data_IF_572427235787
#
_entry.id   IF_572427235787
#
_cell.length_a   1.000
_cell.length_b   1.000
_cell.length_c   1.000
_cell.angle_alpha   90.00
_cell.angle_beta   90.00
_cell.angle_gamma   90.00
#
_symmetry.space_group_name_H-M   'P 1'
#
loop_
_entity.id
_entity.type
_entity.pdbx_description
1 polymer ?
#
# COMPACT_ATOMS: atom_id res chain seq x y z
N UNK A 1 -27.87 54.85 -14.17
CA UNK A 1 -26.79 54.12 -13.00
C UNK A 1 -26.60 52.43 -13.84
N UNK A 2 -25.52 52.78 -14.47
CA UNK A 2 -24.77 51.60 -15.45
C UNK A 2 -24.31 50.87 -14.20
N UNK A 3 -24.91 49.48 -13.68
CA UNK A 3 -24.33 48.58 -13.11
C UNK A 3 -23.18 47.75 -13.72
N UNK A 4 -22.09 47.82 -13.59
CA UNK A 4 -20.99 46.96 -14.01
C UNK A 4 -21.09 45.79 -13.31
N UNK A 5 -21.14 44.73 -14.73
CA UNK A 5 -21.06 43.57 -14.63
C UNK A 5 -19.92 43.13 -14.34
N UNK A 6 -19.94 42.24 -12.76
CA UNK A 6 -18.89 41.47 -12.48
C UNK A 6 -18.18 40.93 -13.58
N UNK A 7 -16.56 40.71 -13.63
CA UNK A 7 -16.08 40.36 -14.13
C UNK A 7 -15.88 38.45 -13.85
N UNK A 8 -16.26 37.59 -15.12
CA UNK A 8 -16.37 36.41 -14.53
C UNK A 8 -14.92 35.83 -14.08
N UNK A 9 -15.32 35.54 -12.56
CA UNK A 9 -13.87 35.19 -11.92
C UNK A 9 -13.79 33.96 -12.12
N UNK A 10 -12.53 33.98 -12.84
CA UNK A 10 -11.21 32.50 -13.28
C UNK A 10 -11.58 31.62 -12.23
N UNK A 11 -12.17 30.30 -12.46
CA UNK A 11 -12.12 29.19 -11.59
C UNK A 11 -11.04 28.61 -11.17
N UNK A 12 -10.87 28.96 -9.78
CA UNK A 12 -9.40 28.90 -9.04
C UNK A 12 -9.89 27.60 -9.41
N UNK A 13 -8.73 26.86 -9.91
CA UNK A 13 -8.00 25.84 -9.96
C UNK A 13 -8.10 25.21 -8.34
N UNK A 14 -8.75 23.85 -8.45
CA UNK A 14 -8.80 23.68 -6.90
C UNK A 14 -7.27 22.73 -6.56
N UNK A 15 -6.76 22.99 -5.77
CA UNK A 15 -5.26 22.05 -5.49
C UNK A 15 -5.58 20.82 -4.56
N UNK A 16 -5.39 20.28 -4.90
CA UNK A 16 -5.13 18.79 -4.05
C UNK A 16 -3.94 18.57 -3.54
N UNK A 17 -3.07 19.04 -4.15
CA UNK A 17 -1.43 18.63 -3.44
C UNK A 17 -0.68 20.08 -4.03
N UNK A 18 0.69 19.34 -3.28
CA UNK A 18 1.80 20.76 -2.97
C UNK A 18 3.21 20.33 -3.77
N UNK A 19 4.28 20.84 -4.65
CA UNK A 19 5.49 20.55 -4.43
C UNK A 19 5.84 21.07 -2.85
N UNK A 20 7.10 20.09 -2.23
CA UNK A 20 7.53 20.65 -0.98
C UNK A 20 8.70 21.65 -1.31
N UNK A 21 8.73 22.76 -0.33
CA UNK A 21 9.26 24.17 -0.73
C UNK A 21 10.85 23.23 -0.70
N UNK A 22 11.40 22.75 0.61
CA UNK A 22 12.92 21.99 0.59
C UNK A 22 12.97 21.16 -0.41
N UNK A 23 13.54 20.78 -1.60
CA UNK A 23 14.27 19.65 -2.41
C UNK A 23 14.49 18.58 -1.61
N UNK A 24 14.61 17.57 -2.19
CA UNK A 24 15.25 15.96 -1.81
C UNK A 24 15.99 15.50 -2.51
N UNK A 25 17.09 15.05 -2.03
CA UNK A 25 18.09 14.50 -3.29
C UNK A 25 18.18 12.88 -3.38
N UNK A 26 18.15 12.20 -4.85
CA UNK A 26 17.78 10.93 -4.61
C UNK A 26 19.38 9.93 -4.06
N UNK A 27 19.12 9.32 -3.43
CA UNK A 27 20.13 8.62 -2.89
C UNK A 27 20.73 7.83 -3.86
N UNK A 28 20.02 7.58 -5.02
CA UNK A 28 20.84 6.75 -6.35
C UNK A 28 21.75 7.59 -7.23
N UNK A 29 20.88 8.44 -7.91
CA UNK A 29 21.20 9.75 -9.00
C UNK A 29 22.12 10.14 -8.70
N UNK A 30 21.83 10.87 -7.53
CA UNK A 30 21.85 12.41 -6.73
C UNK A 30 20.97 13.54 -7.63
N UNK A 31 19.98 13.24 -8.33
CA UNK A 31 19.13 14.37 -8.84
C UNK A 31 18.46 14.95 -7.61
N UNK A 32 18.33 16.49 -7.48
CA UNK A 32 17.73 17.21 -6.72
C UNK A 32 16.05 17.38 -7.44
N UNK A 33 14.91 17.22 -6.44
CA UNK A 33 13.73 17.47 -6.63
C UNK A 33 12.90 17.64 -5.87
N UNK A 34 11.89 18.29 -5.89
CA UNK A 34 10.61 18.38 -4.71
C UNK A 34 9.94 17.62 -4.40
N UNK A 35 9.28 16.95 -3.74
CA UNK A 35 8.34 16.05 -3.72
C UNK A 35 6.93 16.41 -3.50
N UNK A 36 6.26 16.09 -4.18
CA UNK A 36 4.72 16.10 -4.29
C UNK A 36 4.12 15.97 -2.47
N UNK A 37 3.27 16.69 -2.41
CA UNK A 37 2.54 16.28 -0.98
C UNK A 37 1.15 16.68 -1.07
N UNK A 38 0.38 15.79 -0.93
CA UNK A 38 -0.99 15.69 -0.63
C UNK A 38 -1.89 16.91 0.60
N UNK A 39 -2.30 17.76 0.34
CA UNK A 39 -2.98 18.86 1.28
C UNK A 39 -3.90 18.01 2.02
N UNK A 40 -3.74 18.26 3.36
CA UNK A 40 -4.40 18.01 4.46
C UNK A 40 -5.56 18.68 4.71
N UNK A 41 -6.70 18.59 4.89
CA UNK A 41 -8.05 19.46 5.35
C UNK A 41 -8.92 19.98 4.60
N UNK A 42 -10.29 20.93 4.49
CA UNK A 42 -10.25 21.89 3.81
C UNK A 42 -11.55 21.06 3.02
N UNK A 43 -12.08 19.42 3.57
CA UNK A 43 -13.27 18.49 2.79
C UNK A 43 -12.79 17.86 1.66
N UNK A 44 -11.55 17.72 1.70
CA UNK A 44 -10.87 16.83 0.79
C UNK A 44 -10.96 15.52 0.43
N UNK A 45 -10.91 15.09 1.92
CA UNK A 45 -11.27 13.33 1.85
C UNK A 45 -12.02 13.51 2.49
N UNK A 46 -13.30 12.93 2.16
CA UNK A 46 -14.51 12.35 2.28
C UNK A 46 -14.48 11.09 3.13
N UNK A 47 -14.53 10.51 4.72
CA UNK A 47 -14.33 8.89 5.01
C UNK A 47 -15.24 8.29 4.44
N UNK A 48 -15.08 7.14 3.64
CA UNK A 48 -16.36 6.60 3.48
C UNK A 48 -15.50 4.86 4.51
N UNK A 49 -16.71 4.05 3.96
CA UNK A 49 -16.49 2.25 4.67
C UNK A 49 -15.01 1.77 4.94
N UNK A 50 -14.93 1.08 5.88
CA UNK A 50 -13.47 0.37 6.10
C UNK A 50 -14.13 -0.85 5.63
N UNK A 51 -12.67 -1.19 4.76
CA UNK A 51 -13.17 -2.97 4.12
C UNK A 51 -12.88 -3.35 4.98
N UNK A 52 -12.69 -5.11 5.08
CA UNK A 52 -11.96 -6.13 5.67
C UNK A 52 -10.34 -5.85 5.65
N UNK A 53 -10.05 -5.46 4.38
CA UNK A 53 -8.45 -5.02 4.11
C UNK A 53 -7.98 -4.25 4.93
N UNK A 54 -8.52 -3.63 5.83
CA UNK A 54 -8.23 -2.76 6.51
C UNK A 54 -7.89 -1.47 5.50
N UNK A 55 -8.34 -1.15 4.70
CA UNK A 55 -8.64 0.28 3.89
C UNK A 55 -9.85 0.87 4.08
N UNK A 56 -9.77 2.12 3.90
CA UNK A 56 -10.56 3.42 4.25
C UNK A 56 -10.57 3.76 2.73
N UNK A 57 -11.90 3.51 2.46
CA UNK A 57 -12.28 4.16 0.66
C UNK A 57 -12.89 5.67 1.36
N UNK A 58 -12.66 6.69 0.11
CA UNK A 58 -13.16 7.97 0.52
C UNK A 58 -14.22 8.12 -0.83
N UNK A 59 -15.50 8.77 -0.41
CA UNK A 59 -16.18 9.50 -1.56
C UNK A 59 -15.66 10.53 -2.04
N UNK A 60 -16.28 10.66 -3.24
CA UNK A 60 -15.78 12.12 -3.83
C UNK A 60 -17.04 13.16 -3.34
N UNK A 61 -15.71 14.55 -3.26
CA UNK A 61 -16.13 15.24 -2.47
C UNK A 61 -16.72 16.48 -3.99
N UNK A 62 -17.57 17.16 -3.63
CA UNK A 62 -18.39 18.11 -4.26
C UNK A 62 -17.61 19.59 -4.85
N UNK A 63 -16.68 19.29 -4.06
CA UNK A 63 -15.28 20.35 -4.62
C UNK A 63 -14.27 19.74 -5.03
N UNK A 64 -13.61 18.56 -4.74
CA UNK A 64 -12.41 18.38 -5.50
C UNK A 64 -12.95 16.77 -6.24
N UNK A 65 -13.12 16.69 -6.34
CA UNK A 65 -14.34 15.27 -7.07
C UNK A 65 -13.56 13.74 -6.36
N UNK A 66 -13.22 12.69 -6.72
CA UNK A 66 -12.31 11.80 -6.27
C UNK A 66 -10.78 11.99 -5.51
N UNK A 67 -10.65 11.51 -4.52
CA UNK A 67 -9.53 12.07 -4.37
C UNK A 67 -8.89 10.32 -3.70
N UNK A 68 -7.55 10.60 -4.17
CA UNK A 68 -7.21 9.08 -3.51
C UNK A 68 -5.46 9.35 -2.90
N UNK A 69 -5.42 9.12 -1.38
CA UNK A 69 -4.55 9.53 -0.71
C UNK A 69 -3.41 8.28 -0.44
N UNK A 70 -3.33 7.39 -0.72
CA UNK A 70 -2.72 6.45 -1.04
C UNK A 70 -1.53 6.95 -2.69
N UNK A 71 -1.90 7.14 -3.43
CA UNK A 71 -0.93 8.13 -4.36
C UNK A 71 0.15 8.64 -4.10
N UNK A 72 -0.20 9.58 -2.52
CA UNK A 72 1.14 10.71 -2.57
C UNK A 72 2.20 9.66 -1.54
N UNK A 73 1.77 8.75 -1.09
CA UNK A 73 2.34 8.22 -0.36
C UNK A 73 3.92 7.47 -0.68
N UNK A 74 4.04 7.30 -1.86
CA UNK A 74 5.92 7.14 -1.76
C UNK A 74 6.53 8.37 -2.40
N UNK A 75 7.86 8.01 -2.76
CA UNK A 75 8.58 9.31 -3.30
C UNK A 75 9.57 8.23 -4.61
N UNK A 76 9.16 9.27 -5.35
CA UNK A 76 10.22 8.63 -7.09
C UNK A 76 11.11 9.75 -7.47
N UNK A 77 12.00 9.22 -7.48
CA UNK A 77 13.40 10.06 -8.14
C UNK A 77 12.87 10.34 -9.99
N UNK A 78 12.56 11.73 -10.05
CA UNK A 78 11.49 11.57 -11.43
C UNK A 78 12.49 11.34 -12.83
N UNK A 79 14.47 11.23 -12.43
CA UNK A 79 15.61 10.73 -13.07
C UNK A 79 15.77 9.74 -13.38
N UNK A 80 15.51 8.76 -12.39
CA UNK A 80 16.31 7.42 -12.10
C UNK A 80 15.04 6.42 -11.72
N UNK A 81 14.04 6.92 -11.82
CA UNK A 81 12.65 6.03 -11.42
C UNK A 81 13.37 4.74 -10.35
N UNK A 82 14.20 5.25 -9.70
CA UNK A 82 14.05 4.69 -7.63
C UNK A 82 13.22 5.80 -7.33
N UNK A 83 12.48 4.21 -6.49
CA UNK A 83 10.91 4.85 -5.29
C UNK A 83 10.97 3.92 -4.12
N UNK A 84 10.85 4.45 -2.86
CA UNK A 84 10.73 3.98 -1.44
C UNK A 84 9.00 5.18 -0.96
N UNK A 85 9.21 4.41 0.44
CA UNK A 85 8.29 5.37 1.63
C UNK A 85 9.77 6.83 2.23
N UNK A 86 8.66 7.66 2.33
CA UNK A 86 9.41 8.86 2.57
C UNK A 86 10.62 8.68 3.38
N UNK A 87 10.22 7.68 4.56
CA UNK A 87 11.47 7.70 5.72
C UNK A 87 12.45 7.18 5.27
N UNK A 88 12.45 5.86 4.13
CA UNK A 88 13.94 5.08 3.48
C UNK A 88 14.09 5.68 2.92
N UNK A 89 13.51 6.52 1.66
CA UNK A 89 13.75 7.34 0.43
C UNK A 89 15.58 7.65 0.57
N UNK A 90 15.61 8.77 1.75
CA UNK A 90 17.23 9.06 1.85
C UNK A 90 18.23 8.03 2.21
N UNK A 91 17.60 6.88 3.03
CA UNK A 91 18.32 6.13 3.71
C UNK A 91 18.91 4.64 2.75
N UNK A 92 18.54 4.72 2.02
CA UNK A 92 19.19 3.61 0.49
C UNK A 92 20.72 3.48 1.20
N UNK A 93 21.37 2.72 1.23
CA UNK A 93 22.49 1.87 1.52
C UNK A 93 23.37 2.64 0.58
N UNK A 94 24.53 2.92 1.01
CA UNK A 94 25.87 2.93 -0.22
C UNK A 94 26.31 1.50 -0.94
N UNK A 95 25.86 0.67 -0.17
CA UNK A 95 26.37 -0.68 -1.16
C UNK A 95 25.38 -1.03 -2.32
N UNK A 96 23.82 -0.78 -1.94
CA UNK A 96 22.87 -0.79 -2.57
C UNK A 96 22.28 -0.04 -3.28
N UNK A 97 23.70 1.36 -3.48
CA UNK A 97 23.42 2.25 -4.62
C UNK A 97 23.63 1.71 -6.18
N UNK A 98 24.84 1.27 -5.94
CA UNK A 98 25.12 0.25 -7.50
C UNK A 98 24.20 0.04 -7.86
N UNK A 99 23.51 -1.20 -7.34
CA UNK A 99 22.74 -2.10 -8.00
C UNK A 99 21.16 -1.25 -8.34
N UNK A 100 21.05 -0.71 -7.45
CA UNK A 100 19.93 0.42 -8.05
C UNK A 100 20.60 1.42 -8.89
N UNK A 101 21.29 1.83 -9.38
CA UNK A 101 21.55 2.44 -10.30
C UNK A 101 21.57 1.34 -11.62
N UNK A 102 22.29 0.47 -11.99
CA UNK A 102 22.26 -0.62 -12.66
C UNK A 102 20.73 -1.00 -13.12
N UNK A 103 20.23 -1.39 -12.56
CA UNK A 103 18.39 -1.73 -12.71
C UNK A 103 17.92 -0.86 -12.88
N UNK A 104 18.48 0.59 -13.30
CA UNK A 104 17.66 1.98 -13.64
C UNK A 104 16.60 1.55 -15.16
N UNK A 105 17.35 1.30 -16.00
CA UNK A 105 16.07 0.58 -17.26
C UNK A 105 15.48 -0.35 -16.88
N UNK A 106 15.54 -1.27 -16.40
CA UNK A 106 14.62 -2.31 -15.61
C UNK A 106 13.85 -2.06 -14.84
N UNK A 107 13.91 -0.84 -14.25
CA UNK A 107 12.58 -0.29 -13.25
C UNK A 107 11.94 0.61 -14.76
N UNK A 108 12.30 1.55 -15.43
CA UNK A 108 11.67 2.16 -16.48
C UNK A 108 10.52 1.39 -17.11
N UNK A 109 11.01 0.41 -17.61
CA UNK A 109 10.80 -0.66 -18.71
C UNK A 109 9.42 -1.33 -17.47
N UNK A 110 9.79 -1.96 -16.24
CA UNK A 110 8.60 -2.54 -15.98
C UNK A 110 7.72 -2.01 -15.72
N UNK A 111 7.46 -0.52 -15.63
CA UNK A 111 6.57 0.31 -15.24
C UNK A 111 5.92 0.71 -16.64
N UNK A 112 6.51 0.63 -17.61
CA UNK A 112 6.43 0.94 -19.33
C UNK A 112 5.62 -0.04 -19.67
N UNK A 113 5.18 -1.27 -19.55
CA UNK A 113 4.27 -2.45 -19.00
C UNK A 113 3.50 -2.13 -18.85
N UNK A 114 3.25 -1.49 -18.06
CA UNK A 114 1.81 -1.23 -17.27
C UNK A 114 1.11 -0.06 -17.49
N UNK A 115 2.21 1.17 -18.20
CA UNK A 115 1.69 2.17 -18.97
C UNK A 115 2.44 2.59 -19.51
N UNK A 116 1.94 2.93 -20.90
CA UNK A 116 2.50 3.62 -21.92
C UNK A 116 3.52 5.05 -21.53
N UNK A 117 2.79 5.50 -20.76
CA UNK A 117 3.37 6.86 -20.47
C UNK A 117 2.73 7.38 -19.26
N UNK A 118 4.02 7.44 -18.45
CA UNK A 118 3.91 8.25 -17.06
C UNK A 118 4.67 9.42 -16.49
N UNK A 119 4.91 10.57 -16.09
CA UNK A 119 5.33 11.19 -15.79
C UNK A 119 5.93 11.75 -14.24
N UNK A 120 6.54 11.65 -13.84
CA UNK A 120 7.09 12.05 -12.06
C UNK A 120 7.40 13.07 -12.18
N UNK A 121 7.34 14.63 -13.28
CA UNK A 121 7.66 15.86 -12.84
C UNK A 121 6.80 16.84 -12.60
N UNK A 122 5.67 16.21 -13.58
CA UNK A 122 4.26 16.82 -12.85
C UNK A 122 2.93 16.41 -11.87
N UNK A 123 2.27 16.96 -11.53
CA UNK A 123 1.22 16.23 -10.50
C UNK A 123 0.58 15.19 -10.50
N UNK A 124 0.50 14.19 -9.98
CA UNK A 124 0.44 12.88 -9.41
C UNK A 124 -0.91 12.91 -10.03
N UNK A 125 -1.61 11.71 -11.45
CA UNK A 125 -2.27 11.09 -11.48
C UNK A 125 -2.30 10.10 -10.78
N UNK A 126 -4.11 9.09 -10.78
CA UNK A 126 -4.22 7.95 -10.41
C UNK A 126 -3.14 7.42 -10.80
N UNK A 127 -2.48 7.32 -12.41
CA UNK A 127 -1.87 6.30 -13.00
C UNK A 127 -0.25 6.26 -12.64
N UNK A 128 0.17 7.65 -12.45
CA UNK A 128 1.36 8.14 -11.71
C UNK A 128 1.79 7.69 -10.44
N UNK A 129 0.87 7.85 -9.73
CA UNK A 129 0.68 7.41 -8.18
C UNK A 129 0.93 5.73 -8.84
N UNK A 130 -0.09 5.08 -8.73
CA UNK A 130 0.06 3.84 -9.22
C UNK A 130 1.72 3.28 -9.44
N UNK A 131 1.75 3.80 -10.61
CA UNK A 131 3.23 3.35 -11.13
C UNK A 131 4.64 3.65 -10.23
N UNK A 132 4.35 4.66 -9.10
CA UNK A 132 5.39 4.99 -7.56
C UNK A 132 4.79 3.73 -6.79
N UNK A 133 3.75 3.39 -6.83
CA UNK A 133 3.69 2.62 -5.49
C UNK A 133 3.83 1.28 -6.18
N UNK A 134 3.94 0.59 -7.59
CA UNK A 134 4.66 -0.69 -7.95
C UNK A 134 5.96 -0.35 -7.75
N UNK A 135 6.69 0.97 -8.43
CA UNK A 135 8.26 0.88 -8.44
C UNK A 135 8.48 0.94 -7.14
N UNK A 136 8.09 1.30 -5.71
CA UNK A 136 8.68 1.10 -4.58
C UNK A 136 8.29 -0.14 -4.16
N UNK A 137 7.64 -1.26 -4.71
CA UNK A 137 7.31 -2.86 -4.58
C UNK A 137 8.60 -3.33 -4.81
N UNK A 138 8.97 -2.92 -6.22
CA UNK A 138 10.55 -3.46 -6.44
C UNK A 138 11.54 -3.18 -6.05
N UNK A 139 11.83 -1.21 -5.65
CA UNK A 139 13.01 -1.23 -4.96
C UNK A 139 13.17 -1.32 -3.81
N UNK A 140 12.33 -2.09 -2.70
CA UNK A 140 12.12 -2.80 -2.10
C UNK A 140 13.53 -3.78 -1.70
N UNK A 141 13.47 -4.47 -3.09
CA UNK A 141 14.90 -5.33 -3.13
C UNK A 141 16.47 -5.40 -3.06
N UNK A 142 16.45 -4.14 -2.94
CA UNK A 142 17.55 -2.90 -3.00
C UNK A 142 17.75 -3.06 -1.01
N UNK A 143 16.98 -2.71 -0.55
CA UNK A 143 17.17 -2.89 1.03
C UNK A 143 17.53 -3.68 2.05
N UNK A 144 18.91 -3.89 2.38
CA UNK A 144 18.85 -4.90 3.73
C UNK A 144 17.73 -5.57 4.87
N UNK A 145 17.57 -6.49 5.16
CA UNK A 145 16.97 -6.88 6.41
C UNK A 145 16.67 -5.87 7.86
N UNK A 146 17.67 -5.17 7.84
CA UNK A 146 17.39 -4.10 8.97
C UNK A 146 16.69 -2.62 8.79
N UNK A 147 15.82 -2.74 7.54
CA UNK A 147 14.66 -1.56 6.80
C UNK A 147 13.57 -2.67 7.07
N UNK A 148 13.39 -3.50 7.47
CA UNK A 148 11.97 -4.75 7.19
C UNK A 148 11.67 -4.69 5.84
N UNK A 149 12.71 -4.80 4.82
CA UNK A 149 11.72 -4.76 3.78
C UNK A 149 10.81 -6.00 2.87
N UNK A 150 10.68 -6.63 3.63
CA UNK A 150 9.60 -8.17 3.45
C UNK A 150 8.09 -7.36 3.89
N UNK A 151 8.11 -6.97 4.91
CA UNK A 151 6.62 -6.59 5.23
C UNK A 151 6.56 -5.24 4.40
N UNK A 152 7.39 -4.52 4.23
CA UNK A 152 7.12 -3.09 3.06
C UNK A 152 6.91 -3.38 1.78
N UNK A 153 7.18 -4.44 1.16
CA UNK A 153 6.84 -5.14 -0.03
C UNK A 153 5.44 -5.67 0.05
N UNK A 154 5.00 -6.53 1.44
CA UNK A 154 3.68 -6.47 1.79
C UNK A 154 2.89 -5.65 1.63
N UNK A 155 3.10 -4.49 2.47
CA UNK A 155 2.26 -3.42 2.76
C UNK A 155 1.99 -2.56 1.11
N UNK A 156 3.08 -2.34 0.97
CA UNK A 156 3.08 -1.40 -0.63
C UNK A 156 2.63 -2.39 -1.81
N UNK A 157 2.46 -3.57 -1.95
CA UNK A 157 1.70 -4.90 -2.83
C UNK A 157 0.20 -4.63 -2.37
N UNK A 158 -0.17 -4.68 -1.11
CA UNK A 158 -1.42 -4.47 -0.72
C UNK A 158 -2.07 -2.86 -1.50
N UNK A 159 -1.30 -2.32 -1.36
CA UNK A 159 -1.48 -0.44 -1.71
C UNK A 159 -1.63 -0.40 -3.12
N UNK A 160 -1.01 -1.45 -3.84
CA UNK A 160 -0.64 -1.46 -5.47
C UNK A 160 -2.28 -1.85 -5.88
N UNK A 161 -2.29 -3.25 -5.23
CA UNK A 161 -3.58 -4.11 -5.39
C UNK A 161 -4.86 -3.45 -5.47
N UNK A 162 -5.44 -2.02 -4.02
CA UNK A 162 -6.28 -1.07 -4.30
C UNK A 162 -6.17 -0.15 -5.24
N UNK A 163 -5.08 0.22 -5.56
CA UNK A 163 -5.20 0.79 -6.40
C UNK A 163 -5.20 0.90 -7.88
N UNK A 164 -4.97 -0.54 -8.52
CA UNK A 164 -5.55 -1.48 -9.53
C UNK A 164 -6.74 -1.26 -9.51
N UNK A 165 -7.32 -1.29 -8.55
CA UNK A 165 -9.31 -1.91 -8.23
C UNK A 165 -9.51 -0.63 -8.60
N UNK A 166 -9.08 0.65 -7.86
CA UNK A 166 -9.29 1.77 -8.47
C UNK A 166 -9.33 2.57 -10.10
N UNK A 167 -8.35 1.80 -10.59
CA UNK A 167 -8.05 2.49 -11.96
C UNK A 167 -8.61 1.26 -12.91
N UNK A 168 -9.30 0.11 -12.44
CA UNK A 168 -10.44 -0.81 -12.84
C UNK A 168 -11.28 0.05 -12.67
N UNK A 169 -12.03 0.74 -11.83
CA UNK A 169 -13.02 1.33 -11.84
C UNK A 169 -13.52 2.43 -12.49
N UNK A 170 -12.13 2.81 -13.23
CA UNK A 170 -12.04 4.01 -13.68
C UNK A 170 -11.91 3.83 -15.06
N UNK A 171 -11.11 2.69 -15.57
CA UNK A 171 -10.93 2.08 -16.99
C UNK A 171 -10.94 1.14 -16.79
N UNK A 172 -12.28 0.28 -16.92
CA UNK A 172 -12.67 -1.04 -16.89
C UNK A 172 -12.03 -1.48 -18.15
N UNK A 173 -11.97 -2.83 -18.27
CA UNK A 173 -11.68 -3.47 -19.45
C UNK A 173 -9.71 -3.30 -19.91
N UNK A 174 -8.95 -2.74 -19.46
CA UNK A 174 -7.71 -2.53 -19.73
C UNK A 174 -6.89 -3.69 -18.55
N UNK A 175 -7.72 -4.77 -18.34
CA UNK A 175 -6.86 -5.59 -17.14
C UNK A 175 -6.63 -5.25 -16.23
N UNK A 176 -6.88 -4.08 -15.14
CA UNK A 176 -5.73 -4.19 -14.06
C UNK A 176 -6.89 -4.88 -12.77
N UNK A 177 -7.80 -5.04 -12.73
CA UNK A 177 -8.22 -6.26 -11.93
C UNK A 177 -7.55 -7.54 -11.61
N UNK A 178 -6.97 -8.14 -13.25
CA UNK A 178 -6.13 -8.54 -12.94
C UNK A 178 -4.67 -8.50 -12.34
N UNK A 179 -4.31 -7.46 -12.78
CA UNK A 179 -3.19 -6.64 -11.58
C UNK A 179 -3.22 -6.60 -9.92
N UNK A 180 -4.52 -6.05 -9.86
CA UNK A 180 -5.47 -5.83 -8.89
C UNK A 180 -4.67 -7.32 -7.78
N UNK A 181 -5.44 -8.08 -8.79
CA UNK A 181 -5.36 -9.53 -8.20
C UNK A 181 -3.86 -9.89 -7.97
N UNK A 182 -3.13 -10.06 -8.61
CA UNK A 182 -1.77 -10.10 -8.80
C UNK A 182 -0.94 -9.33 -7.79
N UNK A 183 -1.29 -8.72 -7.62
CA UNK A 183 -0.84 -7.80 -6.32
C UNK A 183 -1.03 -7.68 -4.70
N UNK A 184 -2.59 -8.19 -4.95
CA UNK A 184 -2.90 -8.81 -3.39
C UNK A 184 -2.26 -10.40 -3.26
N UNK A 185 -2.34 -11.13 -4.14
CA UNK A 185 -1.51 -12.29 -4.22
C UNK A 185 0.06 -12.38 -3.88
N UNK A 186 0.62 -11.37 -4.07
CA UNK A 186 1.64 -10.95 -3.37
C UNK A 186 2.01 -10.50 -2.58
N UNK A 187 1.00 -9.06 -2.09
CA UNK A 187 0.55 -8.95 -0.37
C UNK A 187 1.20 -9.97 0.36
N UNK A 188 -0.19 -11.17 0.01
CA UNK A 188 -0.10 -12.40 0.60
C UNK A 188 1.19 -12.76 0.99
N UNK A 189 2.37 -13.02 0.24
CA UNK A 189 2.86 -14.23 0.08
C UNK A 189 3.99 -13.02 1.26
N UNK A 190 4.33 -11.58 0.81
CA UNK A 190 5.05 -11.15 1.57
C UNK A 190 4.57 -10.62 3.15
N UNK A 191 3.10 -10.40 3.49
CA UNK A 191 2.77 -10.61 4.76
C UNK A 191 3.17 -12.09 5.18
N UNK A 192 2.87 -12.21 4.58
CA UNK A 192 3.64 -14.36 5.75
C UNK A 192 4.85 -14.11 5.46
N UNK A 193 5.65 -14.23 4.90
CA UNK A 193 6.96 -14.45 4.62
C UNK A 193 7.92 -13.13 6.00
N UNK A 194 6.71 -11.78 6.28
CA UNK A 194 7.60 -11.33 6.97
C UNK A 194 7.27 -11.95 8.03
N UNK A 195 6.36 -12.22 8.54
CA UNK A 195 6.02 -12.64 9.90
C UNK A 195 7.11 -14.12 10.47
N UNK A 196 7.28 -14.99 8.86
CA UNK A 196 8.00 -16.12 8.98
C UNK A 196 9.29 -15.55 9.13
N UNK A 197 10.16 -14.82 8.88
CA UNK A 197 11.18 -13.89 9.17
C UNK A 197 11.77 -13.80 10.14
N UNK A 198 10.49 -12.95 10.91
CA UNK A 198 10.62 -12.08 12.48
C UNK A 198 10.74 -13.64 13.47
N UNK A 199 9.72 -14.11 13.26
CA UNK A 199 9.87 -15.28 14.09
C UNK A 199 10.92 -16.54 13.76
N UNK A 200 11.69 -16.27 13.23
CA UNK A 200 13.05 -17.26 13.01
C UNK A 200 14.40 -16.05 13.22
N UNK A 201 14.25 -14.90 13.28
CA UNK A 201 15.09 -13.78 13.79
C UNK A 201 16.20 -13.67 12.14
N UNK A 202 15.44 -13.39 11.24
CA UNK A 202 15.90 -13.51 10.23
C UNK A 202 16.04 -11.84 9.77
N UNK A 203 14.67 -11.16 10.03
CA UNK A 203 14.37 -9.69 9.97
C UNK A 203 13.36 -9.37 11.20
N UNK A 204 13.70 -8.50 11.69
CA UNK A 204 13.28 -7.46 12.59
C UNK A 204 12.57 -6.84 12.38
N UNK A 205 11.31 -6.75 12.62
CA UNK A 205 9.83 -5.55 12.70
C UNK A 205 9.70 -5.30 14.25
N UNK A 206 10.60 -4.78 14.79
CA UNK A 206 10.53 -4.19 16.19
C UNK A 206 10.34 -2.77 15.92
N UNK A 207 11.95 -2.18 14.74
CA UNK A 207 12.15 -1.00 14.20
C UNK A 207 11.27 -0.37 13.64
N UNK A 208 9.87 -1.16 13.21
CA UNK A 208 8.82 -0.35 12.59
C UNK A 208 7.81 0.21 13.11
N UNK A 209 7.61 1.68 12.51
CA UNK A 209 6.64 2.67 13.63
C UNK A 209 4.96 2.42 12.90
N UNK A 210 5.41 1.77 11.63
CA UNK A 210 3.60 1.93 10.45
C UNK A 210 3.95 0.67 10.03
N UNK A 211 3.10 -0.16 10.57
CA UNK A 211 2.27 -1.93 9.56
C UNK A 211 0.96 -1.73 9.24
N UNK A 212 0.50 -0.44 9.29
CA UNK A 212 -0.95 0.06 8.37
C UNK A 212 -0.94 -0.29 7.07
N UNK A 213 -1.65 -0.96 6.17
CA UNK A 213 -1.73 -0.57 4.87
C UNK A 213 -2.44 0.35 4.44
N UNK A 214 -3.05 1.31 5.51
CA UNK A 214 -3.57 2.34 4.70
C UNK A 214 -2.87 3.91 5.34
N UNK A 215 -3.48 4.80 4.96
CA UNK A 215 -3.29 5.93 5.84
C UNK A 215 -3.76 6.40 6.66
N UNK A 216 -5.11 5.68 6.58
CA UNK A 216 -6.35 6.28 7.73
C UNK A 216 -5.34 5.63 9.52
N UNK A 217 -5.45 4.37 9.04
CA UNK A 217 -5.15 4.03 10.52
C UNK A 217 -3.96 2.82 10.33
N UNK A 218 -3.00 2.45 11.48
CA UNK A 218 -1.35 2.11 11.41
C UNK A 218 -1.91 0.72 12.26
N UNK A 219 -3.19 0.66 12.95
CA UNK A 219 -3.36 -1.15 13.44
C UNK A 219 -2.42 -1.80 13.92
N UNK A 220 -1.31 -1.34 13.83
CA UNK A 220 0.08 -2.16 14.60
C UNK A 220 0.28 -3.35 13.98
N UNK A 221 0.85 -4.21 15.01
CA UNK A 221 1.83 -5.81 14.84
C UNK A 221 0.36 -6.91 13.98
N UNK A 222 -0.70 -6.57 15.20
CA UNK A 222 -1.98 -7.23 14.98
C UNK A 222 -2.66 -7.01 13.88
N UNK A 223 -2.78 -5.59 13.18
CA UNK A 223 -2.98 -5.36 11.95
C UNK A 223 -2.13 -6.36 10.86
N UNK A 224 -1.04 -6.27 11.25
CA UNK A 224 -0.18 -7.42 9.75
C UNK A 224 -0.58 -8.94 10.30
N UNK A 225 -0.62 -9.42 11.24
CA UNK A 225 -1.08 -10.54 11.84
C UNK A 225 -2.57 -10.81 10.97
N UNK A 226 -3.52 -10.02 11.54
CA UNK A 226 -4.98 -9.97 10.89
C UNK A 226 -4.41 -10.21 9.33
N UNK A 227 -3.96 -9.01 7.98
CA UNK A 227 -3.63 -9.22 7.11
C UNK A 227 -3.09 -10.34 6.58
N UNK A 228 -2.44 -10.79 7.59
CA UNK A 228 -1.53 -12.04 6.72
C UNK A 228 -2.21 -13.38 6.26
N UNK A 229 -3.51 -13.51 7.68
CA UNK A 229 -4.79 -14.50 7.45
C UNK A 229 -5.54 -14.43 7.11
N UNK A 230 -6.00 -13.08 6.57
CA UNK A 230 -7.35 -12.86 5.68
C UNK A 230 -6.86 -12.43 3.93
N UNK A 231 -5.76 -12.38 3.88
CA UNK A 231 -4.90 -12.55 2.63
C UNK A 231 -4.76 -14.02 2.20
N UNK A 232 -4.37 -14.91 2.80
CA UNK A 232 -4.81 -15.85 3.14
C UNK A 232 -5.92 -17.14 2.62
N UNK A 233 -6.94 -16.22 3.41
CA UNK A 233 -8.43 -16.64 3.10
C UNK A 233 -8.68 -16.21 1.99
N UNK A 234 -8.43 -15.21 1.55
CA UNK A 234 -9.41 -14.77 0.11
C UNK A 234 -8.35 -15.10 -1.36
N UNK A 235 -7.30 -14.96 -0.95
CA UNK A 235 -6.62 -15.25 -1.99
C UNK A 235 -4.89 -16.32 -2.14
N UNK A 236 -5.23 -16.93 -1.49
CA UNK A 236 -4.48 -18.22 -1.61
C UNK A 236 -4.85 -19.00 -2.24
N UNK A 237 -3.99 -20.09 -2.81
CA UNK A 237 -3.88 -20.98 -3.46
C UNK A 237 -5.32 -21.88 -2.55
N UNK A 238 -6.37 -22.75 -3.86
CA UNK A 238 -7.33 -23.66 -3.09
C UNK A 238 -6.83 -25.11 -3.72
N UNK A 239 -5.72 -24.79 -4.09
CA UNK A 239 -5.49 -26.74 -4.81
C UNK A 239 -3.78 -26.65 -4.23
N UNK A 240 -3.28 -27.86 -3.83
CA UNK A 240 -3.92 -28.90 -3.18
C UNK A 240 -4.49 -28.66 -2.02
N UNK A 241 -6.01 -28.99 -1.57
CA UNK A 241 -6.57 -29.57 -0.82
C UNK A 241 -5.84 -28.83 0.60
N UNK A 242 -4.95 -30.38 0.85
CA UNK A 242 -4.82 -30.76 2.13
C UNK A 242 -3.50 -29.31 2.20
N UNK A 243 -2.91 -28.61 1.15
CA UNK A 243 -2.02 -27.43 1.62
C UNK A 243 -2.73 -25.77 1.78
N UNK A 244 -3.98 -25.99 1.43
CA UNK A 244 -5.21 -25.10 1.88
C UNK A 244 -5.58 -25.30 3.17
N UNK A 245 -5.75 -26.48 3.50
CA UNK A 245 -6.08 -26.99 5.48
C UNK A 245 -4.80 -26.29 6.14
N UNK A 246 -3.30 -27.04 5.82
CA UNK A 246 -2.50 -26.60 6.39
C UNK A 246 -2.47 -24.83 6.38
N UNK A 247 -2.97 -23.99 5.70
CA UNK A 247 -2.41 -23.00 5.64
C UNK A 247 -3.44 -22.20 6.51
N UNK A 248 -4.78 -22.72 6.33
CA UNK A 248 -5.41 -22.15 6.87
C UNK A 248 -5.53 -22.34 8.29
N UNK A 249 -5.19 -23.39 9.16
CA UNK A 249 -5.00 -23.90 10.00
C UNK A 249 -3.87 -23.15 10.87
N UNK A 250 -2.46 -22.80 9.98
CA UNK A 250 -1.89 -21.69 10.60
C UNK A 250 -2.36 -20.37 10.70
N UNK A 251 -3.07 -19.73 9.34
CA UNK A 251 -3.93 -18.47 9.90
C UNK A 251 -4.60 -18.56 11.08
N UNK A 252 -5.47 -18.79 11.10
CA UNK A 252 -6.40 -19.48 12.48
C UNK A 252 -5.74 -19.53 13.94
N UNK A 253 -4.54 -20.11 13.65
CA UNK A 253 -3.33 -20.02 15.13
C UNK A 253 -2.85 -18.79 15.37
N UNK A 254 -2.60 -18.23 13.87
CA UNK A 254 -1.73 -16.81 14.12
C UNK A 254 -2.76 -15.76 14.61
N UNK A 255 -4.41 -15.72 14.17
CA UNK A 255 -5.57 -14.79 14.73
C UNK A 255 -5.58 -15.04 15.81
N UNK A 256 -5.43 -16.45 16.38
CA UNK A 256 -5.89 -16.38 17.98
C UNK A 256 -4.86 -15.78 18.79
N UNK A 257 -3.91 -15.63 18.38
CA UNK A 257 -2.63 -14.31 19.27
C UNK A 257 -3.19 -13.27 19.36
N UNK A 258 -3.70 -13.11 18.57
CA UNK A 258 -4.61 -11.37 18.24
C UNK A 258 -5.43 -11.25 19.84
N UNK A 259 -6.49 -12.55 19.89
CA UNK A 259 -7.07 -12.37 21.65
C UNK A 259 -5.83 -12.54 22.36
N UNK A 260 -5.12 -12.98 22.45
CA UNK A 260 -4.25 -13.59 23.70
C UNK A 260 -3.33 -12.35 24.12
N UNK A 261 -3.01 -11.56 23.31
CA UNK A 261 -1.86 -9.96 23.45
C UNK A 261 -2.98 -9.42 24.54
N UNK A 262 -3.35 -9.52 25.04
CA UNK A 262 -3.51 -8.49 26.53
C UNK A 262 -5.00 -7.75 26.34
N UNK A 263 -5.28 -7.47 27.49
CA UNK A 263 -6.80 -6.47 27.87
C UNK A 263 -6.36 -5.50 26.99
N UNK A 264 -7.68 -4.42 26.23
CA UNK A 264 -7.25 -3.19 25.70
C UNK A 264 -6.34 -2.21 26.19
N UNK A 265 -5.34 -2.70 25.05
CA UNK A 265 -4.67 -0.74 24.99
C UNK A 265 -5.48 0.35 24.63
N UNK A 266 -5.07 1.75 25.35
CA UNK A 266 -5.66 2.40 24.29
C UNK A 266 -5.49 2.46 22.83
N UNK A 267 -4.62 1.71 22.56
CA UNK A 267 -4.07 1.88 20.88
C UNK A 267 -4.93 0.37 19.83
N UNK A 268 -5.92 -0.54 20.63
CA UNK A 268 -6.61 -1.35 19.97
C UNK A 268 -8.05 -0.78 19.00
N UNK A 269 -7.91 -0.50 18.20
CA UNK A 269 -9.23 -0.04 17.42
C UNK A 269 -10.25 -1.10 17.86
N UNK A 270 -11.21 -0.87 18.23
CA UNK A 270 -12.29 -2.03 18.41
C UNK A 270 -12.81 -2.37 17.51
N UNK A 271 -13.15 -1.70 15.54
CA UNK A 271 -13.36 -2.43 14.35
C UNK A 271 -12.00 -3.84 14.11
N UNK A 272 -10.76 -3.54 14.71
CA UNK A 272 -9.98 -5.03 14.35
C UNK A 272 -10.40 -6.19 14.91
N UNK A 273 -10.73 -5.78 16.55
CA UNK A 273 -10.94 -6.97 17.05
C UNK A 273 -12.24 -7.70 16.99
N UNK A 274 -13.17 -6.96 16.22
CA UNK A 274 -14.53 -7.58 15.72
C UNK A 274 -14.26 -8.01 14.73
N UNK A 275 -13.48 -7.74 13.51
CA UNK A 275 -12.83 -7.92 12.10
C UNK A 275 -11.67 -9.27 12.50
N UNK A 276 -11.45 -9.72 13.60
CA UNK A 276 -10.39 -10.54 13.69
C UNK A 276 -11.30 -11.94 14.19
N UNK A 277 -12.63 -11.48 15.02
CA UNK A 277 -13.32 -12.62 15.77
C UNK A 277 -14.03 -13.48 14.08
N UNK A 278 -14.99 -12.40 13.20
CA UNK A 278 -15.27 -12.21 11.95
C UNK A 278 -14.30 -13.32 11.45
N UNK A 279 -12.97 -13.32 10.79
CA UNK A 279 -12.44 -13.88 10.26
C UNK A 279 -11.95 -15.53 11.08
N UNK A 280 -11.97 -15.07 12.17
CA UNK A 280 -11.50 -16.61 12.57
C UNK A 280 -12.69 -17.72 12.65
N UNK A 281 -13.66 -16.64 12.61
CA UNK A 281 -15.12 -17.79 12.57
C UNK A 281 -15.08 -18.43 11.15
N UNK A 282 -14.66 -17.07 9.58
CA UNK A 282 -14.62 -17.56 8.37
C UNK A 282 -13.59 -19.04 8.39
N UNK A 283 -12.68 -18.52 8.53
CA UNK A 283 -11.58 -19.44 8.79
C UNK A 283 -11.98 -20.85 9.18
N UNK A 284 -12.86 -20.73 10.40
CA UNK A 284 -13.08 -22.16 11.33
C UNK A 284 -14.07 -23.22 10.34
N UNK A 285 -15.04 -22.21 9.35
CA UNK A 285 -16.02 -23.02 8.83
C UNK A 285 -15.38 -23.48 7.82
N UNK A 286 -14.61 -22.90 6.99
CA UNK A 286 -14.00 -23.30 5.92
C UNK A 286 -13.31 -24.74 5.65
N UNK A 287 -12.23 -24.56 7.81
CA UNK A 287 -12.11 -25.95 7.88
C UNK A 287 -12.85 -27.18 8.11
N UNK A 288 -14.30 -26.63 8.51
CA UNK A 288 -14.90 -27.62 8.64
C UNK A 288 -16.22 -28.56 7.75
N UNK A 289 -16.34 -27.64 6.88
CA UNK A 289 -16.47 -27.67 5.39
C UNK A 289 -16.02 -28.78 4.90
N UNK A 290 -14.60 -28.77 4.87
CA UNK A 290 -13.81 -30.00 4.04
C UNK A 290 -12.95 -30.82 5.16
N UNK A 291 -14.08 -31.02 6.77
CA UNK A 291 -13.70 -32.23 7.46
C UNK A 291 -15.18 -33.06 7.25
N UNK A 292 -15.89 -32.95 6.39
CA UNK A 292 -17.36 -33.04 6.49
C UNK A 292 -17.74 -33.79 4.90
N UNK A 293 -16.69 -33.75 3.80
CA UNK A 293 -16.69 -34.37 2.68
C UNK A 293 -16.00 -35.73 2.45
#
# INVERSE_FOLDING_TARGET
>A
MLRFAKAPQEEREVKISFFSKEPIRCPVCDTSFQREEMLSGGGRLIAGPLTDELHRKYEASLKYGAVYPLIYQVTVCPNCWFAALPDDFPRLPRESRLKAEDDREGRIAAVGHIFPSVDFTSCRTLKSGTAATYLALRCYDYYPGEFSPTIKQGITALRCGWLFDELNERYPHQHYDWLALLCKRKARFFYREAINREQTGKEALSGLKYFGPDTDKNYGYEGALYLMALLELKYGPREPEESRRQALAESRRTIAKIFGLGKSSREKPGPLLEKARDLYEQISAELEDEDGE
#
